data_IF_171048911214
#
_entry.id   IF_171048911214
#
_cell.length_a   1.000
_cell.length_b   1.000
_cell.length_c   1.000
_cell.angle_alpha   90.00
_cell.angle_beta   90.00
_cell.angle_gamma   90.00
#
_symmetry.space_group_name_H-M   'P 1'
#
loop_
_entity.id
_entity.type
_entity.pdbx_description
1 polymer ?
#
# COMPACT_ATOMS: atom_id res chain seq x y z
N UNK A 1 9.52 -14.11 9.21
CA UNK A 1 8.61 -14.77 8.07
C UNK A 1 8.65 -14.27 7.11
N UNK A 2 9.15 -14.88 5.60
CA UNK A 2 9.10 -14.72 4.66
C UNK A 2 8.13 -14.65 3.80
N UNK A 3 6.97 -15.82 3.96
CA UNK A 3 5.39 -15.61 3.77
C UNK A 3 4.86 -14.08 3.73
N UNK A 4 5.35 -13.63 4.55
CA UNK A 4 4.27 -12.21 5.20
C UNK A 4 5.12 -10.77 4.12
N UNK A 5 6.28 -10.98 4.13
CA UNK A 5 6.82 -10.03 3.07
C UNK A 5 6.78 -10.14 1.57
N UNK A 6 6.83 -11.22 1.15
CA UNK A 6 6.12 -11.78 -0.08
C UNK A 6 4.76 -11.81 -0.42
N UNK A 7 3.94 -11.61 0.75
CA UNK A 7 2.25 -11.31 0.64
C UNK A 7 2.56 -9.16 0.13
N UNK A 8 2.73 -8.81 1.09
CA UNK A 8 2.98 -7.53 0.73
C UNK A 8 3.48 -6.97 -0.04
N UNK A 9 4.85 -7.73 -0.73
CA UNK A 9 5.20 -7.32 -2.45
C UNK A 9 4.26 -7.37 -3.20
N UNK A 10 2.90 -8.65 -3.19
CA UNK A 10 2.50 -9.08 -4.09
C UNK A 10 1.45 -7.61 -3.88
N UNK A 11 1.30 -7.18 -2.79
CA UNK A 11 0.16 -6.52 -2.68
C UNK A 11 0.72 -5.07 -2.95
N UNK A 12 2.06 -5.17 -2.93
CA UNK A 12 2.40 -3.52 -3.83
C UNK A 12 2.26 -4.09 -5.16
N UNK A 13 2.43 -4.65 -6.00
CA UNK A 13 2.60 -5.36 -7.55
C UNK A 13 0.87 -4.53 -7.83
N UNK A 14 0.18 -5.59 -7.09
CA UNK A 14 -1.07 -5.44 -7.30
C UNK A 14 -1.67 -4.06 -7.29
N UNK A 15 -1.47 -3.10 -6.61
CA UNK A 15 -1.69 -1.81 -6.32
C UNK A 15 -1.00 -1.05 -7.41
N UNK A 16 -0.15 -1.25 -7.82
CA UNK A 16 1.19 -0.29 -8.88
C UNK A 16 0.03 -0.66 -10.50
N UNK A 17 -0.40 -2.09 -10.38
CA UNK A 17 -0.73 -2.32 -12.05
C UNK A 17 -2.33 -2.04 -11.83
N UNK A 18 -2.89 -1.46 -10.67
CA UNK A 18 -4.58 -0.94 -10.47
C UNK A 18 -4.36 0.55 -10.36
N UNK A 19 -3.40 1.10 -10.41
CA UNK A 19 -2.82 2.66 -10.48
C UNK A 19 -2.41 2.76 -11.81
N UNK A 20 -1.94 1.74 -12.95
CA UNK A 20 -1.78 1.72 -14.23
C UNK A 20 -3.10 1.77 -14.78
N UNK A 21 -3.93 0.81 -14.80
CA UNK A 21 -5.46 0.75 -15.20
C UNK A 21 -5.80 1.82 -14.66
N UNK A 22 -6.38 2.45 -13.88
CA UNK A 22 -6.80 3.30 -13.79
C UNK A 22 -6.55 4.85 -14.25
N UNK A 23 -7.26 4.94 -15.30
CA UNK A 23 -6.61 6.85 -15.48
C UNK A 23 -7.39 7.73 -15.19
N UNK A 24 -8.59 7.26 -14.41
CA UNK A 24 -9.53 8.76 -13.86
C UNK A 24 -9.08 8.53 -12.79
N UNK A 25 -7.72 8.57 -11.89
CA UNK A 25 -7.82 8.75 -10.45
C UNK A 25 -7.18 10.21 -9.90
N UNK A 26 -7.36 10.65 -9.30
CA UNK A 26 -7.02 12.09 -8.81
C UNK A 26 -5.51 12.28 -8.23
N UNK A 27 -4.87 12.85 -9.10
CA UNK A 27 -3.31 13.23 -8.95
C UNK A 27 -2.80 12.96 -7.82
N UNK A 28 -3.55 13.89 -6.99
CA UNK A 28 -3.00 13.84 -5.26
C UNK A 28 -2.67 12.43 -4.73
N UNK A 29 -4.11 11.65 -4.79
CA UNK A 29 -4.37 10.31 -4.69
C UNK A 29 -3.06 9.24 -5.26
N UNK A 30 -3.22 9.62 -6.70
CA UNK A 30 -2.29 8.43 -7.22
C UNK A 30 -0.92 8.50 -6.24
N UNK A 31 -0.24 9.85 -6.75
CA UNK A 31 1.04 9.99 -5.89
C UNK A 31 1.65 9.83 -4.44
N UNK A 32 0.51 9.53 -3.40
CA UNK A 32 0.16 9.04 -2.14
C UNK A 32 0.36 7.58 -2.09
N UNK A 33 -0.57 7.07 -3.10
CA UNK A 33 -0.13 5.58 -3.24
C UNK A 33 1.24 5.14 -3.71
N UNK A 34 1.60 5.88 -4.70
CA UNK A 34 2.92 5.58 -5.27
C UNK A 34 4.19 5.60 -4.43
N UNK A 35 4.04 6.76 -3.84
CA UNK A 35 5.33 7.12 -2.47
C UNK A 35 4.61 5.97 -1.82
N UNK A 36 3.79 5.44 -1.35
CA UNK A 36 3.67 4.33 -0.05
C UNK A 36 4.17 2.92 -0.77
N UNK A 37 3.59 2.75 -1.92
CA UNK A 37 4.20 1.21 -2.36
C UNK A 37 5.36 1.20 -2.54
N UNK A 38 6.15 2.55 -2.95
CA UNK A 38 7.67 2.87 -3.38
C UNK A 38 8.50 2.44 -1.80
N UNK A 39 7.87 3.37 -1.14
CA UNK A 39 8.56 3.33 0.38
C UNK A 39 8.41 1.20 1.37
N UNK A 40 7.25 0.93 0.88
CA UNK A 40 7.37 -0.35 0.89
C UNK A 40 8.62 -0.99 0.17
N UNK A 41 8.26 -1.37 -1.15
CA UNK A 41 9.14 -2.26 -1.48
C UNK A 41 11.17 -1.90 -1.61
N UNK A 42 11.34 -0.39 -1.57
CA UNK A 42 12.45 0.19 -0.75
C UNK A 42 12.84 -0.77 0.28
N UNK A 43 12.10 -0.75 1.30
CA UNK A 43 12.37 -1.82 2.77
C UNK A 43 12.59 -2.73 2.51
N UNK A 44 11.72 -3.64 2.05
CA UNK A 44 11.47 -4.94 1.71
C UNK A 44 12.83 -5.23 0.55
N UNK A 45 13.60 -4.68 -0.16
CA UNK A 45 14.34 -4.96 -0.99
C UNK A 45 15.86 -4.78 -0.25
N UNK A 46 15.84 -3.51 0.97
CA UNK A 46 16.79 -3.80 1.55
C UNK A 46 16.66 -4.39 2.79
N UNK A 47 16.57 -5.21 2.89
CA UNK A 47 16.05 -6.75 3.87
C UNK A 47 15.72 -5.77 5.15
N UNK A 48 14.98 -4.99 5.57
CA UNK A 48 15.14 -3.74 6.51
C UNK A 48 13.87 -3.25 6.81
N UNK A 49 12.99 -4.14 7.07
CA UNK A 49 11.41 -3.76 7.17
C UNK A 49 11.50 -3.45 8.51
N UNK A 50 12.42 -2.93 9.63
CA UNK A 50 12.46 -2.20 10.45
C UNK A 50 12.34 -0.88 10.71
N UNK A 51 13.12 -0.49 9.15
CA UNK A 51 12.80 0.95 8.82
C UNK A 51 11.52 0.91 8.30
N UNK A 52 10.73 0.32 7.88
CA UNK A 52 9.48 0.81 7.67
C UNK A 52 8.52 1.05 9.07
N UNK A 53 7.69 2.65 8.86
CA UNK A 53 7.23 3.01 9.80
C UNK A 53 5.63 2.18 9.46
N UNK A 54 5.25 1.04 9.73
CA UNK A 54 4.38 0.33 9.23
C UNK A 54 2.96 0.99 10.06
N UNK A 55 3.03 1.78 10.92
CA UNK A 55 2.00 2.35 11.79
C UNK A 55 1.99 3.55 10.69
N UNK A 56 2.56 4.56 10.81
CA UNK A 56 2.39 5.67 10.07
C UNK A 56 2.21 5.22 8.28
N UNK A 57 2.16 4.45 7.74
CA UNK A 57 2.22 3.89 6.60
C UNK A 57 0.53 3.30 6.47
N UNK A 58 0.32 2.54 7.31
CA UNK A 58 -0.96 2.14 7.45
C UNK A 58 -2.23 3.36 8.10
N UNK A 59 -1.65 4.21 8.86
CA UNK A 59 -2.41 5.44 8.70
C UNK A 59 -2.71 6.10 7.61
N UNK A 60 -1.72 6.68 6.86
CA UNK A 60 -2.12 7.03 5.62
C UNK A 60 -2.49 6.19 4.38
N UNK A 61 -2.40 5.35 4.48
CA UNK A 61 -3.36 4.20 3.85
C UNK A 61 -4.73 4.02 3.58
N UNK A 62 -4.97 3.80 5.26
CA UNK A 62 -5.92 3.82 5.71
C UNK A 62 -7.02 5.28 5.29
N UNK A 63 -6.63 6.31 5.48
CA UNK A 63 -7.35 7.81 5.36
C UNK A 63 -7.22 7.73 3.65
N UNK A 64 -6.59 6.74 2.51
CA UNK A 64 -6.53 7.78 1.31
C UNK A 64 -7.49 6.32 0.76
N UNK A 65 -8.10 5.41 1.77
CA UNK A 65 -9.32 4.08 1.23
C UNK A 65 -10.41 4.72 1.80
N UNK A 66 -10.63 5.56 2.91
CA UNK A 66 -11.87 6.38 2.73
C UNK A 66 -12.07 7.31 1.74
N UNK A 67 -11.17 8.01 1.32
CA UNK A 67 -10.90 9.11 -0.12
C UNK A 67 -11.55 8.10 -1.43
N UNK A 68 -11.13 7.26 -1.57
CA UNK A 68 -11.15 6.20 -2.91
C UNK A 68 -11.90 5.27 -3.31
N UNK A 69 -12.60 4.82 -1.80
CA UNK A 69 -13.66 4.20 -1.92
C UNK A 69 -14.60 4.03 -1.91
N UNK A 70 -15.47 5.34 -2.32
CA UNK A 70 -16.47 5.82 -3.12
C UNK A 70 -16.51 5.76 -4.68
N UNK A 71 -15.48 5.86 -5.20
CA UNK A 71 -14.70 5.90 -6.76
C UNK A 71 -14.57 5.07 -7.15
N UNK A 72 -13.19 4.06 -6.43
CA UNK A 72 -12.99 2.92 -6.63
C UNK A 72 -12.17 1.52 -5.49
N UNK A 73 -13.97 1.11 -5.72
CA UNK A 73 -13.66 0.18 -4.44
C UNK A 73 -12.95 -1.15 -4.77
N UNK A 74 -12.47 -1.58 -5.76
CA UNK A 74 -11.42 -2.68 -6.19
C UNK A 74 -9.76 -1.87 -5.74
N UNK A 75 -9.61 -0.55 -6.00
CA UNK A 75 -8.39 -0.12 -5.63
C UNK A 75 -8.32 0.22 -4.21
N UNK A 76 -9.55 0.60 -3.02
CA UNK A 76 -9.82 0.29 -1.67
C UNK A 76 -9.61 -0.65 -1.45
N UNK A 77 -10.14 -1.97 -1.74
CA UNK A 77 -9.74 -2.78 -1.09
C UNK A 77 -8.35 -3.35 -1.03
N UNK A 78 -7.57 -3.40 -2.17
CA UNK A 78 -6.16 -3.75 -2.07
C UNK A 78 -5.28 -2.37 -1.63
N UNK A 79 -5.55 -1.58 -1.34
CA UNK A 79 -4.77 -0.51 -0.14
C UNK A 79 -5.56 -1.05 1.15
N UNK A 80 -6.68 -1.51 1.42
CA UNK A 80 -6.97 -1.80 2.97
C UNK A 80 -6.07 -3.11 3.41
N UNK A 81 -6.17 -3.89 2.35
CA UNK A 81 -5.12 -5.23 2.67
C UNK A 81 -3.65 -4.89 2.61
N UNK A 82 -2.94 -3.85 2.21
CA UNK A 82 -1.66 -3.47 2.23
C UNK A 82 -1.80 -3.03 3.64
N UNK A 83 -2.47 -2.06 4.03
CA UNK A 83 -2.61 -1.65 5.37
C UNK A 83 -2.64 -2.36 6.52
N UNK A 84 -3.51 -3.52 6.29
CA UNK A 84 -3.38 -4.68 7.62
C UNK A 84 -2.89 -5.58 7.35
N UNK A 85 -1.66 -5.60 5.89
CA UNK A 85 -0.50 -6.84 6.42
C UNK A 85 0.48 -5.81 6.86
N UNK A 86 0.89 -4.52 6.60
CA UNK A 86 1.47 -3.53 7.35
C UNK A 86 1.68 -3.60 8.83
N UNK A 87 0.28 -3.81 9.36
CA UNK A 87 -0.41 -3.79 10.70
C UNK A 87 0.29 -4.90 11.61
N UNK A 88 0.18 -6.27 10.69
CA UNK A 88 0.44 -7.64 11.11
C UNK A 88 1.87 -7.59 11.24
N UNK A 89 2.76 -6.76 10.22
CA UNK A 89 4.08 -6.80 11.09
C UNK A 89 4.60 -6.01 11.59
N UNK A 90 4.01 -4.67 12.41
CA UNK A 90 3.90 -4.23 13.71
C UNK A 90 3.08 -3.70 14.82
N UNK A 91 3.05 -5.22 15.42
CA UNK A 91 2.25 -5.24 16.72
C UNK A 91 3.11 -5.36 17.23
#
# INVERSE_FOLDING_TARGET
MPERLERLRALVRELEAELERLDEIDPETRDVLREAASEIDDALAEQSPEQLRPRTLTERLTETVESIEASHPTLAAVVNRMADALGQLGI
#
